data_IF_250232342204
#
_entry.id   IF_250232342204
#
_cell.length_a   1.000
_cell.length_b   1.000
_cell.length_c   1.000
_cell.angle_alpha   90.00
_cell.angle_beta   90.00
_cell.angle_gamma   90.00
#
_symmetry.space_group_name_H-M   'P 1'
#
loop_
_entity.id
_entity.type
_entity.pdbx_description
1 polymer ?
#
# COMPACT_ATOMS: atom_id res chain seq x y z
N UNK A 1 -4.74 -27.42 -14.26
CA UNK A 1 -4.72 -25.95 -13.40
C UNK A 1 -5.49 -24.71 -13.94
N UNK A 2 -6.77 -24.33 -13.64
CA UNK A 2 -6.82 -22.90 -13.64
C UNK A 2 -6.11 -21.77 -13.37
N UNK A 3 -5.51 -20.73 -14.63
CA UNK A 3 -4.75 -19.84 -14.15
C UNK A 3 -5.21 -18.56 -13.74
N UNK A 4 -4.95 -18.28 -12.55
CA UNK A 4 -5.10 -17.18 -11.96
C UNK A 4 -5.20 -16.39 -12.75
N UNK A 5 -6.55 -15.46 -12.35
CA UNK A 5 -7.19 -14.46 -13.21
C UNK A 5 -5.83 -13.28 -13.58
N UNK A 6 -6.17 -12.12 -13.93
CA UNK A 6 -5.41 -11.17 -14.06
C UNK A 6 -5.52 -10.20 -12.99
N UNK A 7 -6.49 -10.35 -12.58
CA UNK A 7 -6.79 -9.50 -11.35
C UNK A 7 -6.51 -9.86 -9.96
N UNK A 8 -6.73 -11.09 -9.92
CA UNK A 8 -6.33 -11.76 -8.68
C UNK A 8 -4.50 -11.71 -8.37
N UNK A 9 -3.82 -11.81 -9.89
CA UNK A 9 -2.72 -11.49 -10.26
C UNK A 9 -1.89 -9.76 -9.15
N UNK A 10 -2.93 -8.92 -9.41
CA UNK A 10 -2.57 -7.52 -9.72
C UNK A 10 -3.22 -7.33 -8.26
N UNK A 11 -4.04 -7.75 -7.17
CA UNK A 11 -4.28 -7.57 -6.34
C UNK A 11 -3.07 -8.23 -5.45
N UNK A 12 -2.63 -9.60 -5.59
CA UNK A 12 -1.17 -9.64 -5.10
C UNK A 12 -0.19 -9.34 -5.28
N UNK A 13 0.13 -8.35 -6.88
CA UNK A 13 1.07 -7.53 -6.79
C UNK A 13 0.98 -6.32 -5.58
N UNK A 14 -0.23 -5.70 -5.47
CA UNK A 14 -0.47 -4.26 -4.80
C UNK A 14 -0.42 -4.03 -3.47
N UNK A 15 -0.31 -5.80 -2.91
CA UNK A 15 -0.35 -6.20 -1.31
C UNK A 15 0.62 -6.20 -0.74
N UNK A 16 1.83 -6.91 -2.11
CA UNK A 16 3.48 -7.00 -1.76
C UNK A 16 3.75 -5.35 -1.58
N UNK A 17 3.46 -5.01 -2.82
CA UNK A 17 3.78 -3.67 -2.55
C UNK A 17 3.52 -2.79 -1.68
N UNK A 18 2.42 -2.83 -1.10
CA UNK A 18 1.93 -2.67 -0.04
C UNK A 18 2.67 -2.27 1.54
N UNK A 19 3.17 -4.14 1.51
CA UNK A 19 3.93 -4.37 2.54
C UNK A 19 5.51 -3.56 2.38
N UNK A 20 5.99 -3.68 1.32
CA UNK A 20 7.12 -3.47 1.10
C UNK A 20 7.11 -1.84 1.16
N UNK A 21 6.45 -1.32 1.04
CA UNK A 21 6.34 0.64 1.24
C UNK A 21 6.18 0.40 3.15
N UNK A 22 5.19 0.02 3.76
CA UNK A 22 5.27 -0.40 5.07
C UNK A 22 6.07 -0.49 5.72
N UNK A 23 6.71 -1.82 5.34
CA UNK A 23 8.67 -1.59 5.86
C UNK A 23 9.46 -0.35 5.25
N UNK A 24 9.45 0.05 4.41
CA UNK A 24 10.05 1.36 3.92
C UNK A 24 10.01 2.12 4.67
N UNK A 25 8.86 2.74 4.95
CA UNK A 25 8.43 3.78 6.08
C UNK A 25 8.88 3.42 7.34
N UNK A 26 8.51 2.42 7.67
CA UNK A 26 8.92 1.93 9.31
C UNK A 26 10.46 1.98 9.38
N UNK A 27 11.50 1.60 8.36
CA UNK A 27 12.90 1.98 8.27
C UNK A 27 13.28 3.17 8.33
N UNK A 28 12.84 3.92 6.98
CA UNK A 28 12.96 5.16 7.32
C UNK A 28 12.53 5.92 8.33
N UNK A 29 11.59 5.91 9.05
CA UNK A 29 11.09 6.18 10.70
C UNK A 29 12.55 5.73 11.71
N UNK A 30 12.71 4.89 11.82
CA UNK A 30 13.52 4.61 12.20
C UNK A 30 15.20 5.22 11.91
N UNK A 31 15.77 5.38 10.63
CA UNK A 31 16.62 5.58 10.22
C UNK A 31 16.78 7.52 10.65
N UNK A 32 15.97 8.29 10.21
CA UNK A 32 15.92 9.66 10.67
C UNK A 32 15.86 10.10 11.98
N UNK A 33 14.45 9.19 12.53
CA UNK A 33 14.90 9.70 14.16
C UNK A 33 16.21 9.38 15.09
N UNK A 34 17.09 8.25 14.47
CA UNK A 34 18.63 7.98 14.85
C UNK A 34 19.52 9.21 14.68
N UNK A 35 19.20 9.40 13.70
CA UNK A 35 20.31 10.83 12.74
C UNK A 35 19.58 11.66 13.45
N UNK A 36 18.53 12.18 13.99
CA UNK A 36 17.87 13.25 14.60
C UNK A 36 18.61 13.71 16.16
N UNK A 37 18.32 11.87 16.63
CA UNK A 37 19.05 12.06 17.92
C UNK A 37 20.03 12.07 17.90
N UNK A 38 21.12 11.67 17.24
CA UNK A 38 22.68 11.15 16.69
C UNK A 38 23.24 12.71 16.88
N UNK A 39 22.77 13.54 16.05
CA UNK A 39 22.89 15.22 15.99
C UNK A 39 22.52 15.98 17.44
N UNK A 40 21.87 15.51 18.52
CA UNK A 40 21.53 15.82 19.03
C UNK A 40 20.29 17.03 19.30
N UNK A 41 19.69 17.08 18.23
CA UNK A 41 18.85 18.47 17.69
C UNK A 41 17.33 17.95 18.21
N UNK A 42 17.36 16.58 19.05
CA UNK A 42 16.14 16.64 19.81
C UNK A 42 16.03 17.06 21.34
N UNK A 43 17.63 17.20 21.57
CA UNK A 43 17.75 17.48 23.24
C UNK A 43 18.80 18.93 23.26
N UNK A 44 19.17 19.38 22.13
CA UNK A 44 19.95 20.97 21.86
C UNK A 44 18.55 22.01 22.08
N UNK A 45 18.57 22.76 22.65
CA UNK A 45 17.97 23.97 22.34
C UNK A 45 18.11 24.85 20.99
N UNK A 46 17.35 25.19 20.52
CA UNK A 46 17.74 25.96 18.88
C UNK A 46 18.63 26.75 19.00
N UNK A 47 18.40 27.95 19.81
CA UNK A 47 19.60 28.85 20.00
C UNK A 47 21.32 28.31 20.70
N UNK A 48 21.72 27.03 21.17
CA UNK A 48 22.51 26.50 21.62
C UNK A 48 23.28 26.25 20.59
N UNK A 49 22.90 25.86 19.39
CA UNK A 49 23.24 25.13 17.94
C UNK A 49 24.42 26.33 17.42
N UNK A 50 25.38 25.74 16.59
CA UNK A 50 25.97 26.77 15.29
C UNK A 50 24.98 27.23 14.52
N UNK A 51 25.34 28.38 14.17
CA UNK A 51 24.67 28.71 12.61
C UNK A 51 24.31 27.60 11.71
N UNK A 52 25.58 26.30 11.22
CA UNK A 52 25.42 25.08 10.33
C UNK A 52 24.07 24.91 10.86
N UNK A 53 24.29 24.38 12.36
CA UNK A 53 23.55 23.14 12.70
C UNK A 53 21.91 23.77 12.74
N UNK A 54 22.00 24.90 13.46
CA UNK A 54 20.71 25.61 12.87
C UNK A 54 19.60 25.70 11.71
N UNK A 55 20.54 25.77 10.40
CA UNK A 55 20.53 25.84 9.09
C UNK A 55 19.64 24.44 8.40
N UNK A 56 20.52 23.54 9.39
CA UNK A 56 20.44 21.40 8.73
C UNK A 56 19.18 21.07 9.90
N UNK A 57 19.03 21.69 11.45
CA UNK A 57 17.41 21.43 11.84
C UNK A 57 16.02 21.25 11.50
N UNK A 58 16.08 22.58 11.36
CA UNK A 58 14.21 22.45 10.22
C UNK A 58 14.44 21.41 8.85
N UNK A 59 15.12 21.49 7.98
CA UNK A 59 14.74 20.78 7.44
C UNK A 59 15.05 18.93 7.47
N UNK A 60 15.61 18.88 8.33
CA UNK A 60 15.77 17.37 8.72
C UNK A 60 15.04 16.86 9.72
N UNK A 61 14.42 17.97 10.67
CA UNK A 61 13.28 17.78 11.24
C UNK A 61 11.25 17.54 10.22
N UNK A 62 11.47 18.32 8.95
CA UNK A 62 10.75 17.85 8.30
C UNK A 62 10.60 17.14 7.21
N UNK A 63 11.87 16.52 6.69
CA UNK A 63 12.62 15.00 5.83
C UNK A 63 11.62 13.78 6.70
N UNK A 64 12.02 14.23 8.13
CA UNK A 64 11.94 12.67 9.30
C UNK A 64 10.53 12.52 9.38
N UNK A 65 8.95 13.62 9.50
CA UNK A 65 7.86 13.35 8.97
C UNK A 65 7.57 13.28 7.52
N UNK A 66 8.42 14.15 6.63
CA UNK A 66 7.71 13.63 5.63
C UNK A 66 7.92 12.21 4.88
N UNK A 67 9.31 11.31 4.81
CA UNK A 67 9.61 10.79 4.24
C UNK A 67 8.74 9.76 4.67
N UNK A 68 8.71 8.73 5.63
CA UNK A 68 7.76 7.45 6.40
C UNK A 68 6.36 8.37 6.36
N UNK A 69 5.71 8.91 6.46
CA UNK A 69 4.39 9.44 5.57
C UNK A 69 4.08 9.11 4.12
N UNK A 70 5.28 9.71 3.79
CA UNK A 70 5.02 8.87 2.15
C UNK A 70 4.46 7.35 1.68
N UNK A 71 5.74 6.91 2.10
CA UNK A 71 5.98 5.46 2.28
C UNK A 71 4.46 5.25 2.78
N UNK A 72 4.04 5.18 3.89
CA UNK A 72 3.39 4.87 4.49
C UNK A 72 1.30 4.93 3.52
N UNK A 73 1.57 6.10 3.31
CA UNK A 73 0.60 6.70 2.13
C UNK A 73 0.29 5.78 0.67
N UNK A 74 2.06 5.73 0.56
CA UNK A 74 1.98 5.03 -1.02
C UNK A 74 1.47 3.21 -0.81
N UNK A 75 1.63 2.58 0.62
CA UNK A 75 1.35 1.41 1.46
C UNK A 75 0.03 1.26 1.65
N UNK A 76 -1.06 2.54 2.12
CA UNK A 76 -1.86 2.29 2.35
C UNK A 76 -3.09 2.98 0.77
N UNK A 77 -2.36 3.26 -0.46
CA UNK A 77 -2.76 3.49 -1.73
C UNK A 77 -2.80 2.15 -1.51
N UNK A 78 -1.83 1.05 -1.88
CA UNK A 78 -1.52 0.01 -2.64
C UNK A 78 -2.26 -0.74 -2.17
N UNK A 79 -2.76 -0.70 -0.73
CA UNK A 79 -3.35 -1.68 -0.07
C UNK A 79 -4.71 -1.67 -0.56
N UNK A 80 -5.35 -0.61 -0.78
CA UNK A 80 -6.52 0.20 -1.24
C UNK A 80 -6.55 -0.64 -2.54
N UNK A 81 -5.86 -0.56 -3.34
CA UNK A 81 -6.18 -1.25 -4.67
C UNK A 81 -5.81 -2.40 -4.90
N UNK A 82 -5.20 -3.30 -4.08
CA UNK A 82 -5.25 -4.56 -3.34
C UNK A 82 -6.55 -4.94 -3.58
N UNK A 83 -7.38 -4.47 -2.53
CA UNK A 83 -8.39 -4.92 -1.86
C UNK A 83 -9.47 -4.49 -3.31
N UNK A 84 -9.46 -3.45 -3.80
CA UNK A 84 -10.33 -3.07 -5.28
C UNK A 84 -10.20 -4.49 -6.01
N UNK A 85 -9.12 -4.33 -6.59
CA UNK A 85 -8.68 -5.42 -7.31
C UNK A 85 -9.35 -7.07 -7.08
N UNK A 86 -9.26 -7.68 -6.11
CA UNK A 86 -9.58 -8.56 -5.32
C UNK A 86 -11.17 -8.74 -5.63
N UNK A 87 -11.79 -7.57 -5.39
CA UNK A 87 -13.42 -7.49 -5.20
C UNK A 87 -14.00 -7.54 -6.56
N UNK A 88 -13.06 -6.66 -7.45
CA UNK A 88 -13.54 -6.92 -8.82
C UNK A 88 -13.48 -8.56 -9.42
N UNK A 89 -12.33 -9.11 -8.95
CA UNK A 89 -12.31 -10.51 -9.33
C UNK A 89 -13.15 -11.58 -8.80
N UNK A 90 -13.77 -11.26 -7.62
CA UNK A 90 -14.92 -11.88 -6.71
C UNK A 90 -15.97 -11.67 -7.98
N UNK A 91 -16.48 -10.43 -7.82
CA UNK A 91 -17.79 -10.01 -8.28
C UNK A 91 -17.80 -10.77 -10.07
N UNK A 92 -16.67 -10.71 -10.54
CA UNK A 92 -16.59 -11.01 -12.11
C UNK A 92 -16.60 -12.81 -11.98
N UNK A 93 -16.14 -13.25 -11.04
CA UNK A 93 -16.68 -14.73 -10.49
C UNK A 93 -17.68 -15.35 -10.65
N UNK A 94 -18.65 -14.72 -9.91
CA UNK A 94 -19.97 -14.69 -9.27
C UNK A 94 -20.75 -14.49 -10.32
N UNK A 95 -20.49 -13.02 -11.52
CA UNK A 95 -21.25 -12.76 -12.53
C UNK A 95 -21.47 -14.06 -13.74
N UNK A 96 -20.29 -14.85 -13.48
CA UNK A 96 -19.83 -15.95 -14.39
C UNK A 96 -20.54 -17.24 -14.07
N UNK A 97 -20.55 -17.06 -12.79
CA UNK A 97 -21.41 -18.37 -12.34
C UNK A 97 -22.35 -18.35 -12.76
N UNK A 98 -23.46 -17.14 -12.34
CA UNK A 98 -24.86 -16.85 -12.36
C UNK A 98 -25.36 -17.08 -13.82
N UNK A 99 -24.22 -16.88 -14.87
CA UNK A 99 -24.54 -16.81 -16.50
C UNK A 99 -24.62 -18.24 -16.61
N UNK A 100 -24.02 -19.05 -16.59
CA UNK A 100 -23.55 -20.33 -16.62
C UNK A 100 -24.85 -21.24 -16.23
N UNK A 101 -25.36 -20.87 -14.37
CA UNK A 101 -26.20 -21.52 -14.54
C UNK A 101 -27.46 -20.90 -14.96
N UNK A 102 -27.76 -19.82 -15.28
CA UNK A 102 -29.09 -19.44 -16.27
C UNK A 102 -29.13 -20.38 -17.66
N UNK A 103 -27.85 -20.61 -18.37
CA UNK A 103 -27.87 -21.29 -19.74
C UNK A 103 -28.43 -22.42 -19.13
N UNK A 104 -27.56 -22.93 -17.92
CA UNK A 104 -28.10 -24.71 -18.18
C UNK A 104 -29.71 -24.53 -17.97
N UNK A 105 -30.21 -23.81 -17.18
CA UNK A 105 -31.61 -24.27 -16.64
C UNK A 105 -32.22 -23.72 -18.37
N UNK A 106 -32.13 -22.87 -19.14
CA UNK A 106 -32.53 -22.90 -20.42
C UNK A 106 -32.34 -23.56 -21.53
N UNK A 107 -30.84 -24.21 -21.36
CA UNK A 107 -30.77 -25.51 -22.33
C UNK A 107 -31.60 -26.43 -22.13
N UNK A 108 -31.97 -27.09 -21.01
CA UNK A 108 -32.81 -27.71 -19.80
C UNK A 108 -34.87 -27.65 -20.50
N UNK A 109 -34.70 -26.39 -20.43
CA UNK A 109 -36.35 -26.02 -21.38
C UNK A 109 -36.08 -26.84 -22.36
N UNK A 110 -35.25 -26.20 -23.19
CA UNK A 110 -35.39 -26.43 -25.04
C UNK A 110 -35.35 -27.88 -25.35
N UNK A 111 -34.63 -28.80 -24.33
CA UNK A 111 -34.61 -29.83 -24.66
C UNK A 111 -35.79 -30.67 -23.86
N UNK A 112 -36.66 -30.47 -23.51
CA UNK A 112 -38.11 -31.25 -22.83
C UNK A 112 -39.20 -30.52 -23.63
N UNK A 113 -38.90 -29.85 -24.86
CA UNK A 113 -40.29 -29.15 -25.60
C UNK A 113 -40.48 -29.93 -27.25
#
# INVERSE_FOLDING_TARGET
MKQASFLMKLAVVFFLLAIALGFAGWGAWKYWNAMFSALGYGIADFMTLNAENQAMKTPLNLTMYAMPVGFWCAAAGFLAASGVSFLLDVVGDIKTHFVDLYLAMRSKDDNHA
#
